data_IF_235651317880
#
_entry.id   IF_235651317880
#
_cell.length_a   1.000
_cell.length_b   1.000
_cell.length_c   1.000
_cell.angle_alpha   90.00
_cell.angle_beta   90.00
_cell.angle_gamma   90.00
#
_symmetry.space_group_name_H-M   'P 1'
#
loop_
_entity.id
_entity.type
_entity.pdbx_description
1 polymer ?
#
# COMPACT_ATOMS: atom_id res chain seq x y z
N UNK A 1 2.50 63.83 16.76
CA UNK A 1 2.24 62.73 15.47
C UNK A 1 2.46 61.74 16.14
N UNK A 2 1.28 60.72 16.57
CA UNK A 2 1.27 59.88 17.23
C UNK A 2 0.23 59.07 16.54
N UNK A 3 0.72 58.63 15.42
CA UNK A 3 -0.32 57.35 15.41
C UNK A 3 -0.57 56.23 16.17
N UNK A 4 -1.31 56.16 16.70
CA UNK A 4 -1.56 55.02 17.62
C UNK A 4 -2.16 53.68 16.53
N UNK A 5 -1.35 52.58 16.70
CA UNK A 5 -2.03 51.34 15.98
C UNK A 5 -3.28 51.00 16.23
N UNK A 6 -4.28 50.77 15.35
CA UNK A 6 -5.32 50.28 15.42
C UNK A 6 -5.38 48.68 16.37
N UNK A 7 -6.41 48.08 17.21
CA UNK A 7 -6.41 47.17 17.81
C UNK A 7 -5.95 45.55 16.83
N UNK A 8 -6.37 46.12 16.03
CA UNK A 8 -6.53 44.60 14.59
C UNK A 8 -5.01 44.67 14.53
N UNK A 9 -3.85 46.03 14.21
CA UNK A 9 -2.68 46.09 13.77
C UNK A 9 -1.78 45.42 14.38
N UNK A 10 -2.34 45.74 15.79
CA UNK A 10 -1.56 45.13 17.30
C UNK A 10 -1.89 44.07 17.06
N UNK A 11 -2.63 43.18 16.97
CA UNK A 11 -3.42 41.85 17.48
C UNK A 11 -2.56 41.04 15.97
N UNK A 12 -2.14 41.72 14.91
CA UNK A 12 -1.72 40.68 13.58
C UNK A 12 -0.38 41.09 13.72
N UNK A 13 0.47 42.60 14.64
CA UNK A 13 1.88 42.00 15.06
C UNK A 13 2.55 41.05 15.87
N UNK A 14 1.55 41.27 17.13
CA UNK A 14 1.67 39.84 18.13
C UNK A 14 1.33 38.59 17.10
N UNK A 15 0.68 38.14 16.35
CA UNK A 15 0.52 37.03 15.82
C UNK A 15 1.67 36.52 14.89
N UNK A 16 2.00 37.87 14.03
CA UNK A 16 3.10 37.96 13.61
C UNK A 16 4.54 37.45 13.93
N UNK A 17 4.45 38.31 15.22
CA UNK A 17 5.81 37.85 16.32
C UNK A 17 5.73 36.17 16.60
N UNK A 18 4.06 35.93 17.00
CA UNK A 18 4.45 34.25 17.32
C UNK A 18 4.59 33.22 16.33
N UNK A 19 4.28 33.82 15.26
CA UNK A 19 4.61 32.90 13.44
C UNK A 19 6.30 32.83 13.64
N UNK A 20 6.85 34.18 14.20
CA UNK A 20 8.78 34.20 14.00
C UNK A 20 9.30 33.47 14.52
N UNK A 21 8.47 33.69 15.84
CA UNK A 21 9.25 32.86 17.15
C UNK A 21 9.00 30.85 16.76
N UNK A 22 8.06 30.33 16.71
CA UNK A 22 7.27 29.47 16.27
C UNK A 22 8.38 28.91 14.89
N UNK A 23 8.84 29.91 13.94
CA UNK A 23 9.62 29.37 12.50
C UNK A 23 11.03 29.12 13.00
N UNK A 24 11.61 30.34 14.54
CA UNK A 24 12.96 30.01 14.69
C UNK A 24 13.07 28.85 15.45
N UNK A 25 12.18 28.23 16.08
CA UNK A 25 12.01 27.21 17.28
C UNK A 25 11.98 25.92 16.12
N UNK A 26 11.20 25.69 14.95
CA UNK A 26 11.00 25.18 14.37
C UNK A 26 12.24 25.01 13.41
N UNK A 27 12.82 25.97 13.20
CA UNK A 27 14.21 26.16 12.40
C UNK A 27 15.74 25.16 13.46
N UNK A 28 15.21 25.55 14.29
CA UNK A 28 16.56 24.79 15.59
C UNK A 28 16.25 23.81 15.30
N UNK A 29 14.95 22.95 15.37
CA UNK A 29 14.71 21.38 15.70
C UNK A 29 14.95 21.37 14.52
N UNK A 30 14.69 21.52 13.04
CA UNK A 30 14.70 21.17 11.97
C UNK A 30 16.38 20.93 11.32
N UNK A 31 17.27 21.60 11.93
CA UNK A 31 18.75 21.69 12.13
C UNK A 31 19.22 20.01 12.55
N UNK A 32 18.55 20.10 13.76
CA UNK A 32 19.06 18.84 14.00
C UNK A 32 18.53 17.55 13.35
N UNK A 33 17.36 17.42 12.84
CA UNK A 33 17.22 16.43 12.12
C UNK A 33 18.08 15.86 10.86
N UNK A 34 18.51 14.41 10.88
CA UNK A 34 19.26 13.53 10.34
C UNK A 34 18.62 13.39 9.15
N UNK A 35 18.44 13.65 7.79
CA UNK A 35 17.94 13.31 6.71
C UNK A 35 18.47 12.42 5.71
N UNK A 36 17.79 10.79 5.78
CA UNK A 36 18.06 9.74 5.21
C UNK A 36 17.39 9.56 3.44
N UNK A 37 17.74 9.38 2.32
CA UNK A 37 17.44 8.87 1.61
C UNK A 37 17.27 7.55 0.84
N UNK A 38 16.64 6.99 1.05
CA UNK A 38 16.74 5.52 0.47
C UNK A 38 16.37 5.25 -1.35
N UNK A 39 17.60 4.83 -2.10
CA UNK A 39 17.33 4.82 -3.25
C UNK A 39 17.62 3.05 -3.93
N UNK A 40 17.39 2.81 -4.57
CA UNK A 40 16.65 1.44 -5.18
C UNK A 40 15.47 1.31 -6.32
N UNK A 41 15.75 0.31 -7.10
CA UNK A 41 14.69 0.05 -7.53
C UNK A 41 13.04 -0.23 -7.40
N UNK A 42 12.13 -0.73 -8.19
CA UNK A 42 11.17 -1.26 -7.71
C UNK A 42 11.19 -2.77 -6.87
N UNK A 43 10.33 -2.44 -5.74
CA UNK A 43 10.07 -3.85 -4.96
C UNK A 43 11.43 -4.21 -4.25
N UNK A 44 12.62 -3.10 -4.61
CA UNK A 44 14.01 -3.38 -3.74
C UNK A 44 13.95 -3.41 -2.28
N UNK A 45 12.91 -3.47 -1.71
CA UNK A 45 12.43 -3.86 -0.05
C UNK A 45 13.14 -2.23 0.71
N UNK A 46 12.85 -1.04 -0.29
CA UNK A 46 13.10 0.45 0.54
C UNK A 46 11.93 0.68 1.75
N UNK A 47 10.75 0.51 1.19
CA UNK A 47 9.29 0.43 2.44
C UNK A 47 9.65 -0.33 3.68
N UNK A 48 10.13 -2.02 3.30
CA UNK A 48 10.48 -2.36 4.36
C UNK A 48 11.44 -2.34 5.15
N UNK A 49 12.32 -1.71 4.84
CA UNK A 49 13.61 -1.13 5.69
C UNK A 49 13.11 0.00 6.57
N UNK A 50 12.28 1.08 6.09
CA UNK A 50 11.64 1.68 7.11
C UNK A 50 10.76 1.27 7.77
N UNK A 51 10.05 0.41 7.30
CA UNK A 51 8.90 -0.56 8.29
C UNK A 51 9.68 -1.03 9.57
N UNK A 52 10.48 -1.54 9.25
CA UNK A 52 11.43 -2.06 10.04
C UNK A 52 11.96 -0.94 11.29
N UNK A 53 12.71 -0.26 10.84
CA UNK A 53 12.72 1.43 11.87
C UNK A 53 11.83 1.99 12.32
N UNK A 54 10.37 1.44 12.30
CA UNK A 54 9.12 1.89 13.14
C UNK A 54 9.33 1.00 14.26
N UNK A 55 9.50 -0.51 14.04
CA UNK A 55 9.17 -1.60 14.44
C UNK A 55 10.78 -1.66 15.84
N UNK A 56 11.56 -1.50 15.12
CA UNK A 56 12.83 -1.31 16.11
C UNK A 56 12.84 0.26 17.24
N UNK A 57 12.59 1.33 16.67
CA UNK A 57 12.66 2.70 17.08
C UNK A 57 11.37 3.30 17.31
N UNK A 58 10.33 3.06 17.11
CA UNK A 58 9.15 3.87 16.83
C UNK A 58 8.07 2.59 17.90
N UNK A 59 8.30 1.99 18.92
CA UNK A 59 7.40 1.14 19.58
C UNK A 59 6.51 0.52 18.25
N UNK A 60 6.76 -0.01 17.44
CA UNK A 60 6.03 -0.58 16.03
C UNK A 60 4.74 -0.17 15.77
N UNK A 61 4.18 -1.26 15.23
CA UNK A 61 2.56 -0.97 14.73
C UNK A 61 1.45 -0.90 15.43
N UNK A 62 0.45 0.42 15.89
CA UNK A 62 -0.84 0.57 16.31
C UNK A 62 -1.48 -0.52 15.88
N UNK A 63 -2.72 -0.36 16.53
CA UNK A 63 -4.34 -1.23 16.22
C UNK A 63 -5.00 0.12 15.09
N UNK A 64 -4.63 1.59 15.13
CA UNK A 64 -5.05 2.25 14.06
C UNK A 64 -4.21 2.02 12.73
N UNK A 65 -2.93 1.71 12.88
CA UNK A 65 -1.77 1.35 11.39
C UNK A 65 -2.31 0.35 10.86
N UNK A 66 -2.58 -0.97 11.20
CA UNK A 66 -3.64 -2.13 11.24
C UNK A 66 -4.46 -1.90 10.60
N UNK A 67 -5.93 -1.11 10.99
CA UNK A 67 -6.48 -1.09 10.49
C UNK A 67 -6.18 -0.20 8.74
N UNK A 68 -5.24 0.66 8.84
CA UNK A 68 -4.96 1.49 7.29
C UNK A 68 -4.36 0.22 6.57
N UNK A 69 -3.65 -0.43 7.32
CA UNK A 69 -2.94 -1.82 6.57
C UNK A 69 -3.77 -2.38 5.69
N UNK A 70 -4.91 -3.08 6.61
CA UNK A 70 -5.62 -4.23 6.18
C UNK A 70 -6.39 -3.60 4.28
N UNK A 71 -6.98 -2.60 3.91
CA UNK A 71 -7.11 -2.41 2.60
C UNK A 71 -5.98 -2.88 1.68
N UNK A 72 -4.94 -2.46 2.30
CA UNK A 72 -3.23 -2.88 1.10
C UNK A 72 -3.09 -4.52 1.31
N UNK A 73 -3.38 -5.06 1.86
CA UNK A 73 -3.35 -6.30 2.36
C UNK A 73 -4.38 -7.03 1.65
N UNK A 74 -5.69 -6.47 1.23
CA UNK A 74 -6.98 -7.34 0.33
C UNK A 74 -5.92 -6.76 -1.28
N UNK A 75 -5.94 -5.57 -1.55
CA UNK A 75 -5.39 -5.32 -2.57
C UNK A 75 -4.16 -6.22 -3.32
N UNK A 76 -3.05 -6.16 -2.58
CA UNK A 76 -2.38 -7.04 -2.49
C UNK A 76 -2.57 -8.73 -2.82
N UNK A 77 -3.06 -9.18 -2.45
CA UNK A 77 -3.53 -10.16 -1.85
C UNK A 77 -4.69 -10.59 -3.37
N UNK A 78 -5.68 -9.95 -3.86
CA UNK A 78 -6.34 -10.00 -5.06
C UNK A 78 -5.55 -9.39 -6.21
N UNK A 79 -4.97 -8.47 -6.52
CA UNK A 79 -3.88 -8.02 -7.38
C UNK A 79 -2.66 -9.09 -7.96
N UNK A 80 -2.20 -10.28 -6.80
CA UNK A 80 -1.30 -11.04 -7.04
C UNK A 80 -2.01 -12.51 -7.96
N UNK A 81 -3.34 -12.89 -7.23
CA UNK A 81 -4.24 -13.31 -8.07
C UNK A 81 -4.30 -13.15 -9.67
N UNK A 82 -4.81 -12.05 -9.85
CA UNK A 82 -4.95 -11.15 -10.63
C UNK A 82 -3.36 -11.59 -11.90
N UNK A 83 -2.61 -10.90 -11.54
CA UNK A 83 -1.26 -11.17 -11.90
C UNK A 83 -0.92 -12.68 -12.53
N UNK A 84 -0.98 -13.74 -11.67
CA UNK A 84 -0.86 -14.79 -12.06
C UNK A 84 -1.88 -15.42 -13.62
N UNK A 85 -3.48 -15.30 -12.88
CA UNK A 85 -4.25 -15.70 -14.08
C UNK A 85 -4.13 -14.81 -15.32
N UNK A 86 -3.54 -13.58 -15.49
CA UNK A 86 -3.38 -13.06 -16.48
C UNK A 86 -1.45 -13.70 -17.31
N UNK A 87 -1.07 -14.19 -16.68
CA UNK A 87 0.21 -14.90 -16.89
C UNK A 87 -0.37 -16.15 -17.41
N UNK A 88 -1.24 -17.04 -16.92
CA UNK A 88 -1.61 -18.56 -17.47
C UNK A 88 -2.35 -18.14 -18.86
N UNK A 89 -2.76 -16.85 -19.00
CA UNK A 89 -3.55 -16.40 -20.32
C UNK A 89 -2.27 -16.04 -21.36
N UNK A 90 -1.34 -15.95 -20.91
CA UNK A 90 0.02 -15.28 -21.77
C UNK A 90 0.98 -16.71 -21.91
N UNK A 91 1.19 -17.54 -20.79
CA UNK A 91 2.27 -18.78 -20.73
C UNK A 91 0.88 -19.74 -21.78
N UNK A 92 -0.01 -19.95 -21.96
CA UNK A 92 -1.05 -21.14 -22.72
C UNK A 92 -1.36 -22.21 -21.41
N UNK A 93 -1.64 -21.78 -20.32
CA UNK A 93 -1.17 -22.58 -18.94
C UNK A 93 -3.08 -22.88 -18.92
N UNK A 94 -3.96 -24.09 -18.81
CA UNK A 94 -4.92 -23.96 -18.63
C UNK A 94 -5.05 -24.25 -17.38
N UNK A 95 -6.59 -24.50 -16.54
CA UNK A 95 -6.79 -24.77 -15.59
C UNK A 95 -6.87 -26.24 -15.09
N UNK A 96 -6.71 -26.84 -14.35
CA UNK A 96 -6.88 -27.96 -13.68
C UNK A 96 -8.82 -28.20 -14.00
N UNK A 97 -9.69 -27.45 -13.43
CA UNK A 97 -11.11 -27.35 -14.17
C UNK A 97 -11.38 -26.46 -14.63
N UNK A 98 -11.66 -26.50 -15.68
CA UNK A 98 -11.60 -25.61 -16.97
C UNK A 98 -13.01 -24.75 -16.35
N UNK A 99 -13.58 -25.16 -16.32
CA UNK A 99 -15.15 -24.80 -16.25
C UNK A 99 -15.27 -23.59 -14.59
N UNK A 100 -14.94 -24.41 -14.00
CA UNK A 100 -14.84 -23.81 -12.45
C UNK A 100 -13.76 -22.68 -12.38
N UNK A 101 -12.84 -23.36 -12.99
CA UNK A 101 -11.78 -21.98 -12.67
C UNK A 101 -12.03 -20.82 -13.79
N UNK A 102 -12.55 -21.07 -14.73
CA UNK A 102 -13.06 -19.40 -15.57
C UNK A 102 -13.94 -18.95 -14.60
N UNK A 103 -14.99 -19.56 -14.65
CA UNK A 103 -16.01 -18.93 -13.40
C UNK A 103 -15.17 -17.99 -11.73
N UNK A 104 -14.54 -18.84 -11.68
CA UNK A 104 -13.93 -18.26 -10.28
C UNK A 104 -12.85 -16.77 -10.91
N UNK A 105 -12.01 -17.23 -11.99
CA UNK A 105 -11.42 -16.09 -12.23
C UNK A 105 -11.86 -14.98 -12.66
N UNK A 106 -13.41 -15.22 -13.29
CA UNK A 106 -14.19 -13.71 -13.59
C UNK A 106 -14.33 -13.14 -12.17
N UNK A 107 -14.69 -14.00 -11.20
CA UNK A 107 -15.42 -13.05 -10.18
C UNK A 107 -14.18 -12.20 -9.29
N UNK A 108 -13.28 -12.69 -9.51
CA UNK A 108 -11.84 -11.70 -9.35
C UNK A 108 -11.77 -10.93 -10.43
N UNK A 109 -11.66 -11.01 -10.99
CA UNK A 109 -11.54 -9.75 -12.02
C UNK A 109 -12.12 -8.72 -12.09
N UNK A 110 -13.35 -9.09 -11.96
CA UNK A 110 -15.12 -8.39 -11.73
C UNK A 110 -14.74 -7.25 -10.51
N UNK A 111 -13.95 -7.85 -9.60
CA UNK A 111 -13.55 -6.76 -8.16
C UNK A 111 -12.44 -5.85 -8.54
N UNK A 112 -11.37 -5.74 -9.31
CA UNK A 112 -10.79 -4.78 -9.67
C UNK A 112 -11.74 -4.44 -10.89
N UNK A 113 -12.40 -4.84 -11.81
CA UNK A 113 -13.11 -3.74 -12.33
C UNK A 113 -14.41 -2.97 -12.17
N UNK A 114 -14.47 -3.05 -10.96
CA UNK A 114 -15.23 -2.59 -9.86
C UNK A 114 -14.50 -1.48 -9.00
N UNK A 115 -13.01 -1.82 -8.96
CA UNK A 115 -12.28 -0.93 -8.15
C UNK A 115 -12.86 -1.35 -6.67
N UNK A 116 -12.83 -2.88 -6.09
CA UNK A 116 -13.50 -3.05 -4.85
C UNK A 116 -12.42 -3.54 -4.15
N UNK A 117 -10.88 -3.75 -4.82
CA UNK A 117 -10.17 -4.64 -4.18
C UNK A 117 -9.46 -3.96 -3.01
N UNK A 118 -9.67 -2.63 -2.39
CA UNK A 118 -9.44 -2.19 -1.28
C UNK A 118 -10.46 -3.01 0.05
N UNK A 119 -12.01 -3.52 -0.26
CA UNK A 119 -13.07 -3.72 0.70
C UNK A 119 -12.30 -4.98 1.14
N UNK A 120 -12.68 -5.64 2.34
CA UNK A 120 -12.72 -7.06 2.56
C UNK A 120 -13.71 -7.81 1.76
N UNK A 121 -13.31 -9.19 1.75
CA UNK A 121 -13.29 -10.35 1.06
C UNK A 121 -15.14 -10.80 0.79
N UNK A 122 -15.65 -10.69 0.07
CA UNK A 122 -16.90 -11.42 0.16
C UNK A 122 -16.72 -13.01 0.02
N UNK A 123 -17.89 -13.29 0.54
CA UNK A 123 -17.71 -15.32 0.76
C UNK A 123 -17.21 -15.39 -0.53
N UNK A 124 -18.01 -15.17 -1.50
CA UNK A 124 -17.93 -15.54 -2.79
C UNK A 124 -16.54 -15.43 -3.63
N UNK A 125 -15.74 -14.25 -3.45
CA UNK A 125 -14.60 -14.38 -3.47
C UNK A 125 -13.56 -14.58 -2.91
N UNK A 126 -14.12 -15.07 -1.59
CA UNK A 126 -12.47 -15.49 -0.89
C UNK A 126 -12.81 -17.53 -1.22
N UNK A 127 -13.75 -17.74 -1.47
CA UNK A 127 -13.87 -18.77 -1.23
C UNK A 127 -13.18 -19.29 -3.11
N UNK A 128 -13.52 -18.71 -4.13
CA UNK A 128 -12.82 -17.99 -5.62
C UNK A 128 -11.55 -18.26 -5.73
N UNK A 129 -11.06 -17.28 -4.92
CA UNK A 129 -9.94 -17.82 -4.46
C UNK A 129 -9.03 -18.47 -4.25
N UNK A 130 -9.79 -19.29 -2.89
CA UNK A 130 -9.15 -20.24 -2.41
C UNK A 130 -9.17 -21.45 -3.58
N UNK A 131 -10.56 -21.91 -4.16
CA UNK A 131 -10.18 -22.52 -4.81
C UNK A 131 -9.28 -22.74 -6.12
N UNK A 132 -8.81 -21.66 -6.54
CA UNK A 132 -8.00 -21.31 -7.90
C UNK A 132 -6.75 -20.94 -7.21
N UNK A 133 -6.41 -21.39 -6.02
CA UNK A 133 -5.18 -21.40 -5.27
C UNK A 133 -4.87 -22.22 -5.20
N UNK A 134 -5.95 -24.08 -5.02
CA UNK A 134 -6.00 -24.87 -4.99
C UNK A 134 -6.04 -25.51 -6.67
N UNK A 135 -5.76 -24.94 -7.47
CA UNK A 135 -5.79 -25.21 -9.14
C UNK A 135 -4.47 -25.36 -9.53
N UNK A 136 -4.54 -26.98 -10.19
CA UNK A 136 -2.98 -27.51 -10.62
C UNK A 136 -2.31 -26.39 -11.09
N UNK A 137 -3.03 -25.75 -12.24
CA UNK A 137 -2.91 -24.75 -13.49
C UNK A 137 -2.20 -23.41 -12.75
N UNK A 138 -3.20 -22.81 -11.75
CA UNK A 138 -2.19 -21.77 -11.31
C UNK A 138 -1.29 -22.04 -10.68
N UNK A 139 -1.26 -23.14 -9.73
CA UNK A 139 -0.09 -23.55 -9.12
C UNK A 139 1.26 -24.07 -10.02
N UNK A 140 0.95 -24.75 -11.10
CA UNK A 140 1.94 -24.40 -12.06
C UNK A 140 2.45 -23.14 -12.73
N UNK A 141 1.54 -22.15 -13.26
CA UNK A 141 2.11 -20.83 -13.83
C UNK A 141 2.38 -19.92 -12.26
N UNK A 142 2.78 -20.22 -11.19
CA UNK A 142 2.91 -19.56 -10.15
C UNK A 142 4.30 -20.35 -9.84
N UNK A 143 4.36 -21.25 -9.83
CA UNK A 143 6.16 -21.67 -10.35
C UNK A 143 6.66 -21.50 -11.19
N UNK A 144 6.51 -20.98 -12.18
CA UNK A 144 7.21 -19.92 -13.39
C UNK A 144 6.75 -18.21 -13.33
N UNK A 145 6.69 -17.83 -11.69
CA UNK A 145 6.11 -16.61 -11.54
C UNK A 145 7.61 -15.91 -11.92
N UNK A 146 9.15 -16.33 -11.90
CA UNK A 146 10.25 -15.15 -12.84
C UNK A 146 9.45 -15.12 -14.61
N UNK A 147 9.01 -15.47 -14.75
CA UNK A 147 8.51 -15.45 -16.33
C UNK A 147 8.29 -14.14 -16.90
N UNK A 148 7.22 -13.73 -15.32
CA UNK A 148 6.17 -12.43 -15.37
C UNK A 148 6.17 -11.77 -14.09
N UNK A 149 5.88 -10.11 -14.01
CA UNK A 149 5.74 -9.40 -12.89
C UNK A 149 4.76 -9.83 -12.01
N UNK A 150 5.23 -10.75 -10.68
CA UNK A 150 4.64 -11.09 -9.47
C UNK A 150 5.15 -10.27 -8.38
N UNK A 151 4.37 -9.62 -7.48
CA UNK A 151 4.76 -8.89 -6.47
C UNK A 151 5.71 -10.18 -5.42
N UNK A 152 6.84 -10.12 -4.76
CA UNK A 152 7.54 -11.00 -4.13
C UNK A 152 6.43 -11.03 -2.65
N UNK A 153 6.07 -10.51 -2.42
CA UNK A 153 5.16 -11.36 -1.22
C UNK A 153 4.36 -11.59 -1.45
N UNK A 154 3.74 -12.48 -3.00
CA UNK A 154 2.78 -13.46 -2.97
C UNK A 154 3.74 -15.00 -3.09
N UNK A 155 5.17 -14.48 -3.32
CA UNK A 155 6.15 -15.88 -3.06
C UNK A 155 6.05 -16.72 -2.29
#
# INVERSE_FOLDING_TARGET
>A
MGCTLSKEERDALEQSRNIDKKLKEDGMQAAKDVKLLLLGAGESGKSTIVKQMKIIHEGGFTQEDNKQYKPVVYSNTIQSMVAILRAMNTLGIQFGDSEQGAEDARIVCDVIQAMEDTKPFSEDLLDAMKRLWADSGVQECFARSNEYQLNDSAK
#
